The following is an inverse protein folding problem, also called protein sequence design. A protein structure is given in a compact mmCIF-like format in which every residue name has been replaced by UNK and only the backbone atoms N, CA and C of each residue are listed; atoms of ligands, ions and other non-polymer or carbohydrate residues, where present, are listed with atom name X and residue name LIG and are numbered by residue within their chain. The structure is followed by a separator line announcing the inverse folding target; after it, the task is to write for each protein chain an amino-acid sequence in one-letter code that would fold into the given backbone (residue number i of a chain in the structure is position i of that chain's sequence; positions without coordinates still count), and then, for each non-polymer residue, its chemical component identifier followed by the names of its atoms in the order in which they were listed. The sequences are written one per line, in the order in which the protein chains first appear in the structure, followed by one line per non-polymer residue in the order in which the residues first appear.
data_IF_522627829849
#
_entry.id   IF_522627829849
#
_cell.length_a   1.000
_cell.length_b   1.000
_cell.length_c   1.000
_cell.angle_alpha   90.00
_cell.angle_beta   90.00
_cell.angle_gamma   90.00
#
_symmetry.space_group_name_H-M   'P 1'
#
loop_
_entity.id
_entity.type
_entity.pdbx_description
1 polymer ?
#
# COMPACT_ATOMS: atom_id res chain seq x y z
N UNK A 1 -12.72 11.94 -4.41
CA UNK A 1 -12.10 10.96 -3.94
C UNK A 1 -12.25 9.96 -2.75
N UNK A 2 -12.33 8.47 -3.22
CA UNK A 2 -12.78 7.73 -2.64
C UNK A 2 -11.65 6.39 -2.42
N UNK A 3 -11.97 5.51 -1.31
CA UNK A 3 -10.71 4.21 -1.21
C UNK A 3 -12.34 3.35 -1.36
N UNK A 4 -11.65 2.14 -1.71
CA UNK A 4 -12.64 1.06 -2.32
C UNK A 4 -12.38 -0.53 -2.38
N UNK A 5 -12.74 -1.64 -1.91
CA UNK A 5 -12.45 -2.70 -2.29
C UNK A 5 -11.44 -2.93 -3.94
N UNK A 6 -10.55 -3.32 -4.68
CA UNK A 6 -10.06 -3.65 -6.01
C UNK A 6 -11.13 -4.31 -6.38
N UNK A 7 -11.56 -4.64 -7.86
CA UNK A 7 -11.93 -5.27 -8.62
C UNK A 7 -11.31 -5.74 -9.58
N UNK A 8 -11.68 -7.17 -10.36
CA UNK A 8 -10.43 -7.54 -11.42
C UNK A 8 -10.57 -6.52 -12.48
N UNK A 9 -11.07 -5.61 -12.70
CA UNK A 9 -10.96 -4.28 -13.66
C UNK A 9 -10.02 -3.42 -13.27
N UNK A 10 -9.91 -3.26 -12.47
CA UNK A 10 -8.66 -2.59 -11.64
C UNK A 10 -7.00 -3.15 -11.91
N UNK A 11 -6.97 -4.18 -12.37
CA UNK A 11 -6.15 -5.29 -12.07
C UNK A 11 -4.79 -4.14 -13.14
N UNK A 12 -5.26 -4.00 -14.32
CA UNK A 12 -4.42 -3.50 -15.39
C UNK A 12 -4.02 -2.12 -14.63
N UNK A 13 -4.46 -0.73 -14.10
CA UNK A 13 -4.32 0.06 -13.68
C UNK A 13 -3.31 -0.33 -12.46
N UNK A 14 -3.53 -0.72 -11.35
CA UNK A 14 -2.86 -1.02 -10.39
C UNK A 14 -1.15 -1.56 -10.89
N UNK A 15 -1.30 -2.55 -11.97
CA UNK A 15 0.04 -2.92 -12.16
C UNK A 15 1.08 -1.82 -12.79
N UNK A 16 0.39 -0.79 -13.35
CA UNK A 16 0.93 0.28 -13.98
C UNK A 16 1.37 1.37 -12.68
N UNK A 17 0.82 1.13 -11.75
CA UNK A 17 1.08 2.34 -10.74
C UNK A 17 2.50 1.26 -9.81
N UNK A 18 2.26 -0.04 -9.69
CA UNK A 18 2.73 -0.56 -9.18
C UNK A 18 4.43 -0.72 -9.86
N UNK A 19 4.34 -0.82 -11.05
CA UNK A 19 5.89 -1.21 -11.95
C UNK A 19 6.18 0.43 -12.20
N UNK A 20 5.73 1.86 -12.00
CA UNK A 20 5.91 3.13 -11.99
C UNK A 20 6.11 3.95 -10.53
N UNK A 21 6.11 2.62 -10.21
CA UNK A 21 6.75 2.72 -8.14
C UNK A 21 7.92 2.06 -8.16
N UNK A 22 8.48 1.50 -9.10
CA UNK A 22 9.50 0.35 -8.80
C UNK A 22 9.34 -1.09 -8.42
N UNK A 23 7.81 -1.26 -7.75
CA UNK A 23 7.97 -2.19 -6.92
C UNK A 23 8.03 -3.83 -7.44
N UNK A 24 8.93 -4.48 -6.66
CA UNK A 24 8.68 -5.75 -7.32
C UNK A 24 7.44 -6.88 -7.06
N UNK A 25 6.81 -7.03 -7.89
CA UNK A 25 5.21 -7.73 -7.43
C UNK A 25 4.84 -8.42 -8.75
N UNK A 26 4.42 -9.90 -8.32
CA UNK A 26 4.04 -10.70 -9.59
C UNK A 26 2.50 -10.86 -10.21
N UNK A 27 2.02 -10.32 -11.23
CA UNK A 27 1.12 -9.84 -11.70
C UNK A 27 -0.14 -10.88 -11.16
N UNK A 28 0.07 -11.87 -11.39
CA UNK A 28 -0.60 -13.04 -10.66
C UNK A 28 -1.10 -13.00 -9.41
N UNK A 29 0.00 -13.17 -8.11
CA UNK A 29 -0.41 -12.68 -7.31
C UNK A 29 -1.16 -11.35 -6.69
N UNK A 30 -0.89 -10.27 -7.54
CA UNK A 30 -2.02 -9.62 -7.52
C UNK A 30 -2.94 -9.68 -7.59
N UNK A 31 -3.37 -10.48 -8.64
CA UNK A 31 -4.71 -10.74 -9.37
C UNK A 31 -5.52 -11.68 -8.59
N UNK A 32 -4.62 -12.69 -7.50
CA UNK A 32 -4.95 -13.55 -6.42
C UNK A 32 -5.31 -12.62 -5.29
N UNK A 33 -4.86 -11.69 -5.20
CA UNK A 33 -5.21 -10.76 -4.06
C UNK A 33 -6.77 -10.55 -4.05
N UNK A 34 -6.67 -9.63 -5.34
CA UNK A 34 -7.87 -8.60 -5.84
C UNK A 34 -8.46 -9.63 -5.71
N UNK A 35 -8.80 -10.88 -5.81
CA UNK A 35 -9.81 -11.61 -5.86
C UNK A 35 -10.20 -12.35 -4.11
N UNK A 36 -9.07 -12.11 -3.52
CA UNK A 36 -9.69 -12.15 -1.75
C UNK A 36 -9.94 -11.19 -1.22
N UNK A 37 -9.75 -9.87 -1.86
CA UNK A 37 -10.33 -8.56 -1.00
C UNK A 37 -9.49 -8.16 -0.37
N UNK A 38 -8.00 -8.37 -0.80
CA UNK A 38 -7.08 -8.15 -0.36
C UNK A 38 -6.09 -6.56 -0.48
N UNK A 39 -7.21 -5.88 -1.75
CA UNK A 39 -6.56 -4.63 -2.49
C UNK A 39 -7.17 -3.81 -2.45
N UNK A 40 -6.47 -2.69 -1.93
CA UNK A 40 -7.37 -1.39 -1.88
C UNK A 40 -7.27 -0.43 -2.74
N UNK A 41 -8.10 0.06 -3.71
CA UNK A 41 -7.78 1.21 -4.77
C UNK A 41 -8.43 2.56 -4.46
N UNK A 42 -7.50 3.77 -4.12
CA UNK A 42 -7.76 5.30 -4.06
C UNK A 42 -8.11 5.13 -5.20
N UNK A 43 -9.80 6.03 -5.98
CA UNK A 43 -9.81 6.48 -7.10
C UNK A 43 -10.65 7.71 -7.17
N UNK A 44 -10.43 8.73 -8.05
CA UNK A 44 -10.99 9.65 -8.18
C UNK A 44 -11.58 9.96 -10.00
N UNK A 45 -12.67 10.50 -10.14
CA UNK A 45 -13.42 10.65 -11.49
C UNK A 45 -13.09 9.60 -12.10
N UNK A 46 -13.39 8.29 -12.13
CA UNK A 46 -13.55 6.43 -12.20
C UNK A 46 -12.07 6.36 -12.69
N UNK A 47 -10.77 7.02 -12.18
CA UNK A 47 -9.67 6.92 -12.31
C UNK A 47 -9.03 5.59 -11.09
N UNK A 48 -8.33 4.98 -10.94
CA UNK A 48 -7.54 4.79 -10.22
C UNK A 48 -5.99 5.38 -9.65
N UNK A 49 -5.74 6.13 -8.80
CA UNK A 49 -4.82 6.89 -8.47
C UNK A 49 -3.75 6.09 -7.86
N UNK A 50 -4.08 5.31 -6.78
CA UNK A 50 -2.86 4.40 -5.72
C UNK A 50 -3.89 3.01 -5.60
N UNK A 51 -3.17 2.27 -4.79
CA UNK A 51 -3.23 0.75 -4.48
C UNK A 51 -2.40 0.29 -3.15
N UNK A 52 -2.89 -0.45 -2.61
CA UNK A 52 -2.74 -1.16 -1.76
C UNK A 52 -3.05 -2.31 -1.30
N UNK A 53 -2.06 -3.50 -1.57
CA UNK A 53 -1.97 -4.98 -1.51
C UNK A 53 -1.46 -5.70 -0.15
N UNK A 54 -2.48 -6.24 0.40
CA UNK A 54 -2.51 -7.30 1.79
C UNK A 54 -1.93 -8.63 1.70
N UNK A 55 -0.97 -9.21 2.00
CA UNK A 55 -0.56 -10.19 2.58
C UNK A 55 -1.11 -11.09 3.69
N UNK A 56 -2.40 -10.66 4.28
CA UNK A 56 -2.81 -11.14 5.36
C UNK A 56 -2.79 -9.59 6.79
N UNK A 57 -1.64 -9.43 7.19
CA UNK A 57 -1.51 -8.32 8.03
C UNK A 57 -0.36 -7.80 7.47
N UNK A 58 0.36 -8.10 6.25
CA UNK A 58 1.78 -7.67 5.54
C UNK A 58 0.73 -6.43 4.73
N UNK A 59 1.55 -5.05 4.50
CA UNK A 59 1.36 -4.30 3.26
C UNK A 59 2.50 -5.06 2.12
N UNK A 60 2.00 -5.97 2.25
CA UNK A 60 2.91 -6.31 0.61
C UNK A 60 3.78 -5.05 -0.02
N UNK A 61 2.57 -4.04 -0.94
CA UNK A 61 3.20 -2.84 -1.77
C UNK A 61 1.58 -1.83 -1.27
N UNK A 62 2.44 -0.09 -1.28
CA UNK A 62 1.65 0.70 -1.22
C UNK A 62 2.00 1.77 -2.43
N UNK A 63 1.30 2.22 -3.01
CA UNK A 63 1.60 3.49 -4.22
C UNK A 63 1.16 3.40 -4.93
N UNK A 64 1.31 4.86 -4.63
CA UNK A 64 0.02 6.28 -6.10
C UNK A 64 1.45 6.67 -6.42
N UNK A 65 0.07 7.42 -7.84
CA UNK A 65 0.91 8.26 -8.92
C UNK A 65 2.06 9.28 -8.54
N UNK A 66 2.71 9.72 -9.36
CA UNK A 66 3.85 10.44 -8.91
C UNK A 66 3.27 11.69 -8.43
N UNK A 67 2.28 12.29 -9.83
CA UNK A 67 2.11 13.75 -10.09
C UNK A 67 0.66 13.45 -8.68
N UNK A 68 0.52 12.94 -7.90
CA UNK A 68 -0.75 12.66 -6.77
C UNK A 68 0.10 12.31 -5.48
N UNK A 69 1.38 12.47 -5.21
CA UNK A 69 1.82 12.39 -4.25
C UNK A 69 1.27 13.49 -3.15
N UNK A 70 1.44 13.68 -1.88
CA UNK A 70 1.47 14.58 -1.02
C UNK A 70 -0.23 15.36 -0.91
N UNK A 71 -1.26 14.15 -1.13
CA UNK A 71 -2.52 14.56 -1.43
C UNK A 71 -3.41 13.69 -0.55
N UNK A 72 -2.04 13.06 0.53
CA UNK A 72 -2.92 12.59 1.30
C UNK A 72 -3.15 10.95 1.17
N UNK A 73 -3.27 10.58 -0.23
CA UNK A 73 -3.72 9.24 -1.09
C UNK A 73 -3.23 7.79 -0.58
N UNK A 74 -1.71 8.11 -0.16
CA UNK A 74 -1.03 7.08 0.76
C UNK A 74 -2.01 6.57 1.96
N UNK A 75 -1.76 7.96 3.26
CA UNK A 75 -2.26 7.91 4.03
C UNK A 75 -3.78 7.31 4.06
N UNK A 76 -4.85 7.75 3.14
CA UNK A 76 -6.08 7.11 2.94
C UNK A 76 -6.14 5.77 2.56
N UNK A 77 -5.39 5.16 2.07
CA UNK A 77 -4.97 3.71 1.66
C UNK A 77 -4.70 3.38 3.27
N UNK A 78 -3.48 3.29 3.51
CA UNK A 78 -3.27 2.81 5.29
C UNK A 78 -3.95 2.76 6.06
N UNK A 79 -5.13 3.69 6.17
CA UNK A 79 -5.75 4.05 6.86
C UNK A 79 -7.21 3.44 7.23
N UNK A 80 -7.95 3.31 5.31
CA UNK A 80 -8.64 1.86 5.59
C UNK A 80 -8.53 0.42 5.39
N UNK A 81 -7.43 0.55 5.25
CA UNK A 81 -6.52 -1.16 5.62
C UNK A 81 -6.56 -1.26 6.78
N UNK A 82 -5.77 -0.21 7.85
CA UNK A 82 -6.26 -0.43 9.64
C UNK A 82 -7.67 -0.39 10.36
N UNK A 83 -8.42 0.19 9.23
CA UNK A 83 -10.11 0.09 9.76
C UNK A 83 -10.66 -1.06 9.21
N UNK A 84 -10.12 -2.28 9.00
CA UNK A 84 -10.46 -3.14 8.59
C UNK A 84 -9.69 -4.81 9.19
N UNK A 85 -8.00 -4.25 9.63
CA UNK A 85 -7.52 -5.19 10.17
C UNK A 85 -7.17 -4.69 11.99
N UNK A 86 -6.82 -5.14 13.16
CA UNK A 86 -6.58 -4.88 14.06
C UNK A 86 -4.82 -4.68 13.96
N UNK A 87 -4.68 -5.56 12.67
CA UNK A 87 -2.55 -4.97 12.95
C UNK A 87 -2.11 -4.95 11.54
N UNK A 88 -1.48 -4.09 11.44
CA UNK A 88 -0.87 -3.52 9.65
C UNK A 88 0.75 -3.83 10.28
N UNK A 89 1.47 -4.42 9.55
CA UNK A 89 2.82 -4.58 9.18
C UNK A 89 3.60 -4.10 8.07
N UNK A 90 4.55 -3.13 8.13
CA UNK A 90 4.63 -2.92 6.41
C UNK A 90 6.61 -2.62 6.46
N UNK A 91 7.16 -3.18 5.56
CA UNK A 91 8.62 -3.10 5.64
C UNK A 91 8.99 -2.08 4.64
N UNK A 92 9.82 -0.87 4.92
CA UNK A 92 9.82 0.25 4.14
C UNK A 92 11.82 0.61 4.10
N UNK A 93 12.26 1.53 3.36
CA UNK A 93 13.24 2.35 3.62
C UNK A 93 13.03 3.71 4.63
N UNK A 94 14.48 3.57 4.68
CA UNK A 94 14.62 4.70 5.95
C UNK A 94 13.93 6.08 5.59
N UNK A 95 13.51 6.43 4.30
CA UNK A 95 13.30 7.82 3.90
C UNK A 95 11.67 7.81 3.79
N UNK A 96 11.02 6.42 4.08
CA UNK A 96 9.54 6.67 4.13
C UNK A 96 9.31 6.43 5.56
N UNK A 97 10.05 6.59 6.35
CA UNK A 97 9.35 6.35 7.75
C UNK A 97 8.81 7.28 8.43
N UNK A 98 9.25 8.91 8.32
CA UNK A 98 8.05 9.74 8.47
C UNK A 98 6.71 9.26 7.88
N UNK A 99 6.77 9.15 7.26
CA UNK A 99 5.38 8.55 6.20
C UNK A 99 4.24 7.91 7.27
N UNK A 100 4.51 6.67 7.70
CA UNK A 100 4.44 5.51 8.38
C UNK A 100 4.28 5.76 10.20
N UNK A 101 5.29 6.40 10.39
CA UNK A 101 4.91 7.46 11.59
C UNK A 101 4.00 8.59 11.80
N UNK A 102 3.96 9.02 10.94
CA UNK A 102 2.97 9.95 10.75
C UNK A 102 1.49 9.08 11.34
N UNK A 103 1.25 7.65 10.76
CA UNK A 103 -0.10 6.88 10.67
C UNK A 103 -0.07 6.64 11.92
N UNK A 104 0.77 6.60 12.97
CA UNK A 104 1.08 5.73 13.90
C UNK A 104 1.38 4.59 13.96
N UNK A 105 2.10 4.32 12.90
CA UNK A 105 3.35 2.84 13.06
C UNK A 105 4.64 2.90 14.29
N UNK A 106 4.97 2.05 15.30
CA UNK A 106 6.10 2.04 15.53
C UNK A 106 7.19 1.39 14.51
N UNK A 107 7.90 2.11 14.14
CA UNK A 107 8.92 2.27 13.06
C UNK A 107 10.50 1.61 13.85
N UNK A 108 10.93 0.27 13.98
CA UNK A 108 11.83 -0.08 13.95
C UNK A 108 13.07 -0.42 13.04
N UNK A 109 14.37 -0.72 13.28
CA UNK A 109 15.27 -0.39 11.78
C UNK A 109 15.25 -2.71 12.16
N UNK A 110 15.32 -3.27 10.85
CA UNK A 110 15.15 -4.35 10.68
C UNK A 110 16.70 -5.36 11.07
N UNK A 111 16.53 -6.04 11.84
CA UNK A 111 18.39 -6.84 12.65
C UNK A 111 19.31 -7.53 11.22
N UNK A 112 20.10 -7.24 10.97
CA UNK A 112 20.56 -7.60 9.92
C UNK A 112 20.47 -7.26 8.64
N UNK A 113 19.55 -5.97 8.26
CA UNK A 113 19.27 -5.44 7.29
C UNK A 113 19.26 -4.36 6.96
N UNK A 114 20.46 -3.44 6.45
CA UNK A 114 20.86 -2.01 6.29
C UNK A 114 20.21 -1.39 5.60
N UNK A 115 19.41 -0.64 6.18
CA UNK A 115 18.45 0.72 5.71
C UNK A 115 16.99 0.38 5.43
N UNK A 116 16.62 -1.16 5.84
CA UNK A 116 15.83 -1.57 5.92
C UNK A 116 14.87 -1.41 7.65
N UNK A 117 13.39 -0.83 7.30
CA UNK A 117 12.66 -0.50 8.48
C UNK A 117 11.16 -1.31 9.09
N UNK A 118 10.71 -1.97 9.24
CA UNK A 118 9.72 -2.07 10.36
C UNK A 118 8.72 -1.39 10.72
N UNK A 119 7.48 -1.08 10.16
CA UNK A 119 6.59 -0.42 10.52
C UNK A 119 5.45 -1.27 11.77
N UNK A 120 5.00 -1.14 12.71
CA UNK A 120 4.00 -1.90 13.28
C UNK A 120 2.70 -1.16 13.83
N UNK A 121 1.85 -1.06 13.57
CA UNK A 121 0.59 -0.57 14.45
C UNK A 121 -0.68 -1.80 14.38
N UNK A 122 -1.43 -1.57 15.58
CA UNK A 122 -2.09 -2.34 16.29
C UNK A 122 -2.91 -1.44 16.98
#
# INVERSE_FOLDING_TARGET
MTVRDATPDDHDAIMGILDAAMLDTDPEAVRTSIESGNVLVAVADDRVLGALVLEGERIEAVAVRRNRRGQGLGSALVTAAFDRRDRLVAECDERVRPFYESLGFAVEPVPGASGRLRGVRE
#
